data_IF_750190361633
#
_entry.id   IF_750190361633
#
_cell.length_a   1.000
_cell.length_b   1.000
_cell.length_c   1.000
_cell.angle_alpha   90.00
_cell.angle_beta   90.00
_cell.angle_gamma   90.00
#
_symmetry.space_group_name_H-M   'P 1'
#
loop_
_entity.id
_entity.type
_entity.pdbx_description
1 polymer ?
#
# COMPACT_ATOMS: atom_id res chain seq x y z
N UNK A 1 -1.42 21.25 -61.22
CA UNK A 1 -0.70 22.65 -60.58
C UNK A 1 -1.83 23.24 -59.71
N UNK A 2 -1.78 22.77 -58.37
CA UNK A 2 -2.64 23.04 -57.56
C UNK A 2 -2.08 24.32 -56.60
N UNK A 3 -2.46 25.19 -56.87
CA UNK A 3 -2.17 26.84 -56.04
C UNK A 3 -2.56 26.26 -54.37
N UNK A 4 -2.09 26.70 -53.23
CA UNK A 4 -3.31 26.78 -51.79
C UNK A 4 -3.55 28.32 -51.59
N UNK A 5 -4.51 28.53 -50.96
CA UNK A 5 -5.14 30.07 -51.17
C UNK A 5 -4.57 30.48 -49.31
N UNK A 6 -4.42 31.00 -48.95
CA UNK A 6 -3.30 31.45 -48.14
C UNK A 6 -4.90 32.19 -46.93
N UNK A 7 -4.52 31.39 -45.77
CA UNK A 7 -5.67 31.64 -44.55
C UNK A 7 -5.08 32.28 -44.01
N UNK A 8 -5.16 33.54 -43.48
CA UNK A 8 -5.05 34.68 -42.55
C UNK A 8 -5.84 34.44 -41.62
N UNK A 9 -5.36 34.91 -40.38
CA UNK A 9 -5.48 34.70 -39.02
C UNK A 9 -5.80 35.91 -38.32
N UNK A 10 -6.90 36.57 -37.86
CA UNK A 10 -7.22 37.89 -37.83
C UNK A 10 -7.15 37.83 -36.19
N UNK A 11 -6.47 38.27 -35.04
CA UNK A 11 -6.40 38.75 -33.66
C UNK A 11 -7.04 40.19 -33.31
N UNK A 12 -8.30 39.81 -33.20
CA UNK A 12 -8.82 41.10 -32.04
C UNK A 12 -10.27 40.77 -32.24
N UNK A 13 -10.96 40.24 -30.97
CA UNK A 13 -11.96 41.64 -30.62
C UNK A 13 -11.76 41.30 -28.47
N UNK A 14 -10.87 41.94 -28.13
CA UNK A 14 -11.40 42.48 -26.51
C UNK A 14 -12.59 42.84 -26.67
N UNK A 15 -13.11 42.15 -25.42
CA UNK A 15 -14.53 43.30 -25.03
C UNK A 15 -14.29 42.96 -23.23
N UNK A 16 -13.88 43.62 -22.53
CA UNK A 16 -14.08 44.03 -21.26
C UNK A 16 -15.43 44.09 -20.85
N UNK A 17 -15.71 44.13 -19.47
CA UNK A 17 -17.10 44.41 -18.73
C UNK A 17 -18.49 43.71 -18.21
N UNK A 18 -18.99 43.45 -17.63
CA UNK A 18 -19.62 43.50 -16.65
C UNK A 18 -19.16 43.17 -15.25
N UNK A 19 -18.76 43.95 -14.63
CA UNK A 19 -19.57 43.78 -12.71
C UNK A 19 -20.84 43.40 -12.36
N UNK A 20 -21.14 42.66 -11.25
CA UNK A 20 -21.64 42.91 -10.23
C UNK A 20 -22.32 41.86 -9.42
N UNK A 21 -22.30 41.31 -7.94
CA UNK A 21 -23.56 41.03 -7.33
C UNK A 21 -23.37 39.54 -7.40
N UNK A 22 -22.73 38.73 -6.70
CA UNK A 22 -23.17 37.92 -5.48
C UNK A 22 -22.43 37.72 -4.34
N UNK A 23 -22.22 38.02 -3.31
CA UNK A 23 -22.23 37.98 -2.08
C UNK A 23 -22.12 36.33 -1.88
N UNK A 24 -21.51 36.07 -1.17
CA UNK A 24 -21.74 35.16 -0.04
C UNK A 24 -22.09 33.84 0.38
N UNK A 25 -21.27 32.79 -0.48
CA UNK A 25 -21.45 31.41 0.12
C UNK A 25 -19.96 31.23 0.90
N UNK A 26 -19.99 31.35 2.67
CA UNK A 26 -19.12 30.36 3.15
C UNK A 26 -19.69 28.95 3.38
N UNK A 27 -19.13 28.25 2.01
CA UNK A 27 -19.01 27.19 2.33
C UNK A 27 -17.65 26.28 2.38
N UNK A 28 -17.88 25.82 3.95
CA UNK A 28 -17.45 24.25 4.25
C UNK A 28 -16.37 24.07 4.26
N UNK A 29 -15.56 23.98 4.78
CA UNK A 29 -14.59 23.19 5.08
C UNK A 29 -14.67 21.96 5.26
N UNK A 30 -13.91 21.19 4.39
CA UNK A 30 -13.99 20.15 4.01
C UNK A 30 -13.54 18.96 4.93
N UNK A 31 -14.26 18.32 5.68
CA UNK A 31 -13.94 17.93 6.72
C UNK A 31 -12.49 16.75 6.20
N UNK A 32 -11.37 17.03 6.60
CA UNK A 32 -10.46 16.07 6.46
C UNK A 32 -10.24 14.80 7.34
N UNK A 33 -11.00 13.61 6.67
CA UNK A 33 -10.96 12.73 7.42
C UNK A 33 -10.01 11.70 7.06
N UNK A 34 -9.20 12.24 8.01
CA UNK A 34 -7.93 11.75 8.01
C UNK A 34 -7.88 10.55 9.03
N UNK A 35 -8.10 9.77 8.89
CA UNK A 35 -8.23 8.39 10.02
C UNK A 35 -6.87 8.48 11.04
N UNK A 36 -6.71 9.67 11.84
CA UNK A 36 -5.73 9.66 12.66
C UNK A 36 -5.80 8.77 13.78
N UNK A 37 -5.78 7.36 13.31
CA UNK A 37 -5.57 6.56 15.09
C UNK A 37 -4.17 6.81 15.63
N UNK A 38 -4.70 8.05 17.04
CA UNK A 38 -3.89 8.49 17.68
C UNK A 38 -3.08 7.26 18.52
N UNK A 39 -2.12 7.49 19.48
CA UNK A 39 -1.24 6.22 20.03
C UNK A 39 -1.79 6.00 21.06
N UNK A 40 -1.88 4.83 21.84
CA UNK A 40 -2.58 4.12 22.83
C UNK A 40 -1.58 4.71 24.20
N UNK A 41 -2.25 5.21 25.56
CA UNK A 41 -1.39 5.23 26.87
C UNK A 41 -0.68 4.16 27.18
N UNK A 42 1.11 4.89 27.23
CA UNK A 42 1.98 4.08 27.59
C UNK A 42 1.71 4.13 29.23
N UNK A 43 1.74 2.85 29.83
CA UNK A 43 1.63 2.42 31.16
C UNK A 43 3.29 1.87 31.64
N UNK A 44 3.58 2.69 32.22
CA UNK A 44 5.21 2.70 33.07
C UNK A 44 4.99 1.43 34.29
N UNK A 45 5.20 0.42 33.84
CA UNK A 45 5.58 -0.68 34.71
C UNK A 45 7.04 -0.41 35.67
N UNK A 46 7.24 0.53 36.73
CA UNK A 46 8.35 0.21 37.50
C UNK A 46 8.65 -0.76 38.06
N UNK A 47 9.54 -1.75 37.67
CA UNK A 47 9.78 -2.79 38.07
C UNK A 47 11.36 -2.90 39.27
N UNK A 48 11.18 -2.26 40.87
CA UNK A 48 12.21 -2.17 41.61
C UNK A 48 12.39 -4.08 42.14
N UNK A 49 13.53 -4.37 41.93
CA UNK A 49 13.72 -5.41 42.91
C UNK A 49 14.95 -5.57 42.98
N UNK A 50 15.72 -4.42 43.79
CA UNK A 50 17.13 -5.12 44.58
C UNK A 50 17.19 -5.86 45.32
N UNK A 51 17.97 -6.80 44.77
CA UNK A 51 18.24 -8.04 45.45
C UNK A 51 20.09 -8.35 45.73
N UNK A 52 19.92 -8.02 47.33
CA UNK A 52 21.25 -8.13 47.96
C UNK A 52 21.81 -9.42 47.60
N UNK A 53 23.23 -9.29 47.06
CA UNK A 53 23.80 -10.81 47.32
C UNK A 53 24.86 -10.98 48.79
N UNK A 54 24.49 -12.01 49.47
CA UNK A 54 25.38 -11.94 50.92
C UNK A 54 26.51 -12.72 50.58
N UNK A 55 27.96 -12.29 51.47
CA UNK A 55 29.17 -12.91 50.98
C UNK A 55 28.93 -14.25 51.90
N UNK A 56 29.39 -15.26 50.99
CA UNK A 56 29.94 -16.65 51.73
C UNK A 56 31.42 -16.84 51.71
N UNK A 57 31.84 -16.80 52.77
CA UNK A 57 33.39 -16.95 53.27
C UNK A 57 33.54 -18.14 53.00
N UNK A 58 34.59 -18.79 52.19
CA UNK A 58 35.72 -20.05 52.34
C UNK A 58 35.16 -21.32 51.69
N UNK A 59 36.14 -21.17 50.78
CA UNK A 59 37.30 -22.42 50.56
C UNK A 59 38.08 -22.29 49.24
N UNK A 60 39.25 -21.95 49.38
CA UNK A 60 40.56 -21.94 48.41
C UNK A 60 40.87 -22.89 47.50
N UNK A 61 39.48 -22.89 46.13
CA UNK A 61 40.16 -23.56 45.57
C UNK A 61 42.01 -23.84 44.93
N UNK A 62 42.39 -24.75 44.55
CA UNK A 62 43.55 -24.61 44.18
C UNK A 62 43.56 -24.08 42.65
N UNK A 63 44.64 -22.86 42.92
CA UNK A 63 44.68 -22.14 41.55
C UNK A 63 45.27 -22.95 40.13
N UNK A 64 44.03 -22.71 39.25
CA UNK A 64 43.49 -23.40 38.07
C UNK A 64 43.90 -22.68 37.21
N UNK A 65 44.92 -22.13 37.19
CA UNK A 65 44.98 -21.22 35.87
C UNK A 65 44.31 -21.55 34.51
N UNK A 66 43.02 -20.90 34.62
CA UNK A 66 42.04 -20.99 33.40
C UNK A 66 43.16 -20.76 32.20
N UNK A 67 43.64 -21.68 31.23
CA UNK A 67 43.94 -20.97 29.92
C UNK A 67 43.62 -19.53 29.01
N UNK A 68 44.48 -18.68 29.32
CA UNK A 68 44.10 -17.33 28.58
C UNK A 68 43.02 -17.44 28.09
N UNK A 69 41.31 -17.17 28.88
CA UNK A 69 40.39 -16.98 27.70
C UNK A 69 40.41 -16.01 26.76
N UNK A 70 40.57 -16.48 25.90
CA UNK A 70 40.56 -15.71 24.42
C UNK A 70 38.93 -14.75 24.31
N UNK A 71 38.67 -13.44 25.09
CA UNK A 71 37.80 -13.30 24.99
C UNK A 71 37.38 -12.16 23.60
N UNK A 72 37.04 -13.37 22.97
CA UNK A 72 36.58 -12.96 21.39
C UNK A 72 35.40 -11.92 21.47
N UNK A 73 34.98 -10.58 21.49
CA UNK A 73 34.28 -9.30 21.19
C UNK A 73 33.69 -9.99 20.03
N UNK A 74 32.67 -10.69 19.86
CA UNK A 74 31.73 -10.68 18.47
C UNK A 74 31.42 -9.22 18.01
N UNK A 75 31.68 -8.53 16.90
CA UNK A 75 31.62 -7.54 16.70
C UNK A 75 29.73 -7.73 16.91
N UNK A 76 29.19 -6.70 17.27
CA UNK A 76 27.27 -6.65 17.50
C UNK A 76 26.84 -6.33 16.24
N UNK A 77 26.15 -6.89 15.93
CA UNK A 77 25.32 -6.60 14.55
C UNK A 77 24.69 -5.57 14.14
N UNK A 78 25.24 -4.99 12.96
CA UNK A 78 24.98 -3.69 12.35
C UNK A 78 23.59 -3.43 13.24
N UNK A 79 22.76 -2.51 13.62
CA UNK A 79 21.05 -2.73 14.11
C UNK A 79 20.86 -2.15 12.15
N UNK A 80 19.63 -3.12 12.47
CA UNK A 80 18.65 -3.55 10.99
C UNK A 80 17.73 -2.71 10.80
N UNK A 81 17.39 -2.38 10.08
CA UNK A 81 16.14 -1.97 10.15
C UNK A 81 14.70 -3.02 10.02
N UNK A 82 13.78 -3.28 10.78
CA UNK A 82 12.77 -3.90 11.28
C UNK A 82 11.71 -3.18 10.54
N UNK A 83 10.97 -4.05 10.17
CA UNK A 83 9.40 -3.95 9.86
C UNK A 83 8.38 -4.59 10.75
N UNK A 84 7.42 -4.09 11.47
CA UNK A 84 6.67 -5.02 12.23
C UNK A 84 5.03 -4.55 12.06
N UNK A 85 4.61 -5.54 11.27
CA UNK A 85 3.26 -6.09 10.68
C UNK A 85 2.53 -5.94 12.11
N UNK A 86 1.54 -4.66 11.49
CA UNK A 86 0.22 -5.04 12.59
C UNK A 86 -0.87 -5.16 12.02
N UNK A 87 -1.43 -4.64 10.27
CA UNK A 87 -2.54 -5.47 10.20
C UNK A 87 -2.20 -5.12 8.34
N UNK A 88 -2.77 -6.23 7.64
CA UNK A 88 -2.72 -6.62 6.24
C UNK A 88 -4.08 -6.73 5.73
N UNK A 89 -4.05 -5.59 4.09
CA UNK A 89 -5.47 -6.12 3.61
C UNK A 89 -4.44 -6.56 2.19
N UNK A 90 -5.37 -7.77 1.66
CA UNK A 90 -5.42 -7.84 -0.08
C UNK A 90 -6.27 -6.92 -0.47
N UNK A 91 -5.85 -6.03 -1.70
CA UNK A 91 -6.69 -5.44 -2.50
C UNK A 91 -6.57 -5.35 -3.65
N UNK A 92 -7.87 -5.35 -4.56
CA UNK A 92 -8.32 -5.09 -6.17
C UNK A 92 -8.12 -3.54 -6.45
N UNK A 93 -7.39 -3.24 -7.55
CA UNK A 93 -7.51 -2.22 -8.27
C UNK A 93 -8.35 -1.92 -8.66
N UNK A 94 -9.37 -0.92 -8.55
CA UNK A 94 -10.85 -0.81 -9.50
C UNK A 94 -10.24 -0.08 -11.01
N UNK A 95 -10.06 1.34 -10.42
CA UNK A 95 -10.23 2.12 -11.63
C UNK A 95 -8.65 3.40 -10.93
N UNK A 96 -8.13 3.91 -11.98
CA UNK A 96 -7.27 4.87 -11.86
C UNK A 96 -7.72 6.15 -12.28
N UNK A 97 -8.17 7.11 -12.08
CA UNK A 97 -8.53 8.62 -12.66
C UNK A 97 -7.77 9.72 -11.58
N UNK A 98 -7.48 10.90 -12.21
CA UNK A 98 -7.13 12.38 -11.93
C UNK A 98 -6.03 12.05 -10.56
N UNK A 99 -5.25 11.06 -10.74
CA UNK A 99 -3.76 10.73 -9.90
C UNK A 99 -4.32 9.88 -8.49
N UNK A 100 -5.57 9.40 -8.44
CA UNK A 100 -6.20 8.84 -7.54
C UNK A 100 -6.75 7.20 -7.96
N UNK A 101 -6.66 6.21 -7.47
CA UNK A 101 -6.84 5.13 -7.05
C UNK A 101 -8.37 4.47 -6.36
N UNK A 102 -9.15 3.86 -6.64
CA UNK A 102 -10.27 3.04 -6.33
C UNK A 102 -9.80 1.59 -6.49
N UNK A 103 -10.25 1.57 -5.04
CA UNK A 103 -9.83 0.03 -5.01
C UNK A 103 -10.61 -0.77 -3.88
N UNK A 104 -10.95 -2.31 -3.86
CA UNK A 104 -11.64 -2.70 -2.86
C UNK A 104 -10.75 -3.72 -2.02
N UNK A 105 -10.87 -3.51 -0.97
CA UNK A 105 -9.93 -4.18 0.23
C UNK A 105 -10.80 -5.22 0.92
N UNK A 106 -9.75 -6.64 1.26
CA UNK A 106 -10.51 -7.69 1.94
C UNK A 106 -9.26 -7.84 3.17
N UNK A 107 -10.00 -7.71 4.06
CA UNK A 107 -9.04 -8.09 5.72
C UNK A 107 -8.00 -9.42 5.60
N UNK A 108 -6.78 -9.35 5.81
CA UNK A 108 -6.47 -10.60 5.81
C UNK A 108 -6.11 -11.13 7.28
N UNK A 109 -5.73 -9.94 8.11
CA UNK A 109 -5.96 -10.04 9.80
C UNK A 109 -6.89 -10.79 10.01
N UNK A 110 -8.25 -10.02 9.78
CA UNK A 110 -9.76 -10.56 9.93
C UNK A 110 -10.60 -11.36 9.07
N UNK A 111 -10.56 -12.27 8.49
CA UNK A 111 -11.36 -12.32 7.09
C UNK A 111 -12.75 -12.44 7.34
N UNK A 112 -13.18 -11.84 8.94
CA UNK A 112 -15.31 -11.62 9.31
C UNK A 112 -15.18 -10.25 8.51
N UNK A 113 -14.25 -9.49 8.92
CA UNK A 113 -14.78 -8.19 8.18
C UNK A 113 -15.22 -8.16 6.89
N UNK A 114 -16.39 -6.79 6.83
CA UNK A 114 -17.15 -6.66 5.47
C UNK A 114 -15.61 -5.93 4.35
N UNK A 115 -15.67 -6.32 2.94
CA UNK A 115 -15.00 -6.11 2.11
C UNK A 115 -14.79 -4.21 2.37
N UNK A 116 -14.28 -3.45 2.10
CA UNK A 116 -14.43 -2.18 1.71
C UNK A 116 -13.57 -1.49 0.73
N UNK A 117 -14.05 -0.25 0.67
CA UNK A 117 -13.67 0.41 -0.62
C UNK A 117 -12.81 1.70 -0.24
N UNK A 118 -11.86 1.88 -0.69
CA UNK A 118 -11.07 2.80 -0.24
C UNK A 118 -10.82 3.79 -1.87
N UNK A 119 -10.76 5.07 -1.30
CA UNK A 119 -9.24 5.83 -2.26
C UNK A 119 -7.86 6.42 -1.82
N UNK A 120 -7.18 6.15 -2.75
CA UNK A 120 -5.25 6.14 -2.40
C UNK A 120 -4.88 7.26 -3.74
N UNK A 121 -3.76 8.18 -2.87
CA UNK A 121 -2.99 8.20 -4.12
C UNK A 121 -2.22 7.90 -4.60
N UNK A 122 -1.79 8.28 -6.14
CA UNK A 122 -0.67 7.31 -7.28
C UNK A 122 0.28 7.59 -6.43
N UNK A 123 0.75 8.86 -5.98
CA UNK A 123 1.73 8.99 -5.19
C UNK A 123 2.08 8.25 -4.00
N UNK A 124 1.31 7.85 -3.24
CA UNK A 124 1.42 6.49 -2.43
C UNK A 124 2.02 5.40 -2.70
N UNK A 125 2.13 5.13 -4.14
CA UNK A 125 2.51 3.79 -5.01
C UNK A 125 4.30 4.03 -4.98
N UNK A 126 5.18 2.64 -4.54
CA UNK A 126 6.09 3.03 -4.82
C UNK A 126 6.77 3.05 -6.25
N UNK A 127 7.57 3.64 -6.61
CA UNK A 127 7.97 3.84 -7.98
C UNK A 127 8.39 2.87 -9.22
N UNK A 128 8.79 1.77 -8.08
CA UNK A 128 8.97 0.53 -8.61
C UNK A 128 7.90 -0.31 -8.82
N UNK A 129 6.63 -0.23 -8.55
CA UNK A 129 5.22 -0.52 -8.38
C UNK A 129 4.43 -0.07 -9.73
N UNK A 130 4.64 1.65 -9.57
CA UNK A 130 3.82 2.23 -10.37
C UNK A 130 3.59 1.53 -12.05
N UNK A 131 4.13 0.65 -11.95
CA UNK A 131 3.80 0.10 -13.72
C UNK A 131 2.80 -0.89 -13.62
N UNK A 132 2.97 -1.68 -12.38
CA UNK A 132 1.87 -2.49 -11.93
C UNK A 132 0.23 -1.93 -11.45
N UNK A 133 0.28 -0.72 -11.07
CA UNK A 133 -1.25 -0.29 -11.07
C UNK A 133 -1.44 0.38 -12.12
N UNK A 134 -2.58 -1.17 -12.55
CA UNK A 134 -3.58 -1.27 -13.46
C UNK A 134 -4.65 -1.68 -13.14
N UNK A 135 -5.98 -1.62 -13.85
CA UNK A 135 -7.13 -2.06 -13.21
C UNK A 135 -7.48 -3.27 -13.30
N UNK A 136 -7.71 -4.03 -12.01
CA UNK A 136 -7.81 -6.07 -11.62
C UNK A 136 -6.49 -5.70 -11.06
N UNK A 137 -5.85 -5.42 -11.00
CA UNK A 137 -4.44 -5.97 -10.27
C UNK A 137 -4.53 -5.90 -8.97
N UNK A 138 -3.94 -6.94 -8.24
CA UNK A 138 -3.71 -7.60 -6.94
C UNK A 138 -2.76 -6.78 -6.13
N UNK A 139 -2.94 -5.93 -4.83
CA UNK A 139 -2.04 -5.51 -4.44
C UNK A 139 -1.93 -5.74 -2.64
N UNK A 140 -1.34 -5.55 -1.90
CA UNK A 140 -1.15 -5.40 -0.70
C UNK A 140 -1.04 -4.48 0.37
N UNK A 141 -1.88 -3.50 1.05
CA UNK A 141 -1.77 -2.92 1.79
C UNK A 141 -1.69 -3.24 3.10
N UNK A 142 -0.25 -3.15 3.78
CA UNK A 142 0.64 -3.52 4.81
C UNK A 142 0.20 -1.89 5.84
N UNK A 143 -0.04 -2.45 7.02
CA UNK A 143 0.31 -1.02 8.31
C UNK A 143 1.01 -2.09 9.72
N UNK A 144 2.06 -0.85 9.72
CA UNK A 144 2.54 -1.97 10.44
C UNK A 144 3.83 -0.51 11.13
N UNK A 145 4.67 -0.98 11.97
CA UNK A 145 5.98 -0.05 12.69
C UNK A 145 7.02 -0.22 12.03
N UNK A 146 7.73 0.80 11.47
CA UNK A 146 8.78 0.53 11.38
C UNK A 146 10.00 1.35 12.29
N UNK A 147 11.34 0.62 12.90
CA UNK A 147 12.20 0.74 13.73
C UNK A 147 13.41 0.86 12.43
N UNK A 148 13.55 2.30 12.67
CA UNK A 148 15.00 2.81 11.99
C UNK A 148 16.47 2.94 13.00
N UNK A 149 17.28 2.49 12.52
CA UNK A 149 18.64 2.66 13.15
C UNK A 149 18.91 3.33 14.14
N UNK A 150 18.27 4.28 14.48
CA UNK A 150 18.33 5.55 15.00
C UNK A 150 17.18 5.29 16.63
N UNK A 151 17.15 4.61 16.48
CA UNK A 151 15.87 3.90 17.43
C UNK A 151 14.46 4.87 17.42
N UNK A 152 14.29 5.09 16.53
CA UNK A 152 12.90 5.96 15.85
C UNK A 152 11.81 5.02 15.42
N UNK A 153 10.56 5.23 16.38
CA UNK A 153 9.94 4.17 15.88
C UNK A 153 8.57 5.17 15.09
N UNK A 154 8.37 4.60 13.36
CA UNK A 154 7.59 5.23 12.90
C UNK A 154 6.40 4.15 12.54
N UNK A 155 5.09 5.03 12.90
CA UNK A 155 3.96 3.94 11.99
C UNK A 155 3.99 4.52 10.97
N UNK A 156 3.72 3.51 9.66
CA UNK A 156 3.44 3.38 8.25
C UNK A 156 2.85 2.62 7.48
N UNK A 157 1.84 3.22 6.55
CA UNK A 157 1.26 2.07 5.87
C UNK A 157 2.22 2.12 4.54
N UNK A 158 2.09 0.80 3.62
CA UNK A 158 2.94 0.50 2.39
C UNK A 158 1.72 -0.30 1.53
N UNK A 159 2.12 0.05 0.28
CA UNK A 159 1.08 -0.38 -1.08
C UNK A 159 2.36 -1.60 -1.76
N UNK A 160 1.92 -2.65 -1.97
CA UNK A 160 2.99 -3.55 -2.59
C UNK A 160 1.96 -4.44 -3.66
N UNK A 161 2.08 -3.97 -5.08
CA UNK A 161 1.88 -5.04 -6.08
C UNK A 161 2.41 -5.77 -6.17
N UNK A 162 1.66 -6.89 -6.64
CA UNK A 162 1.59 -8.56 -6.57
C UNK A 162 2.39 -8.62 -8.15
N UNK A 163 3.53 -8.64 -8.42
CA UNK A 163 4.62 -9.18 -9.37
C UNK A 163 3.60 -10.99 -10.26
N UNK A 164 2.87 -10.81 -11.12
CA UNK A 164 2.60 -11.94 -11.75
C UNK A 164 3.46 -12.18 -12.93
N UNK A 165 3.85 -13.35 -12.89
CA UNK A 165 4.94 -13.92 -14.04
C UNK A 165 4.59 -13.29 -15.41
N UNK A 166 5.49 -12.58 -15.83
CA UNK A 166 5.10 -11.93 -17.83
C UNK A 166 4.54 -13.62 -18.28
N UNK A 167 2.95 -13.21 -18.73
CA UNK A 167 2.15 -14.02 -19.33
C UNK A 167 2.82 -14.01 -20.81
N UNK A 168 2.98 -15.11 -21.59
CA UNK A 168 3.50 -14.83 -22.94
C UNK A 168 2.07 -14.66 -23.64
N UNK A 169 2.25 -15.11 -24.95
CA UNK A 169 1.39 -14.88 -26.15
C UNK A 169 1.23 -16.91 -26.26
N UNK A 170 1.72 -17.67 -25.51
CA UNK A 170 1.46 -19.09 -25.23
C UNK A 170 0.80 -19.41 -24.38
N UNK A 171 0.49 -17.95 -23.17
CA UNK A 171 -0.23 -18.72 -21.91
C UNK A 171 -1.83 -18.06 -22.29
N UNK A 172 -1.81 -17.12 -23.20
CA UNK A 172 -2.88 -16.37 -23.49
C UNK A 172 -3.68 -17.66 -24.40
N UNK A 173 -2.88 -17.97 -25.39
CA UNK A 173 -3.78 -18.64 -26.65
C UNK A 173 -4.34 -20.53 -25.52
N UNK A 174 -3.03 -20.72 -24.55
CA UNK A 174 -3.73 -21.89 -23.93
C UNK A 174 -5.22 -21.74 -23.13
N UNK A 175 -5.54 -20.70 -22.31
CA UNK A 175 -5.91 -20.33 -21.64
C UNK A 175 -7.63 -19.76 -22.51
N UNK A 176 -7.34 -18.81 -23.65
CA UNK A 176 -8.33 -18.96 -25.03
C UNK A 176 -9.09 -20.64 -25.45
N UNK A 177 -7.99 -21.42 -25.92
CA UNK A 177 -8.54 -22.67 -25.97
C UNK A 177 -9.27 -23.39 -24.88
N UNK A 178 -8.52 -23.15 -23.27
CA UNK A 178 -9.41 -23.65 -22.33
C UNK A 178 -10.91 -23.65 -22.33
N UNK A 179 -10.89 -21.99 -22.20
CA UNK A 179 -11.92 -21.62 -22.42
C UNK A 179 -13.12 -21.70 -23.06
N UNK A 180 -12.75 -22.04 -24.27
CA UNK A 180 -13.55 -22.57 -25.62
C UNK A 180 -14.02 -23.94 -24.95
N UNK A 181 -13.27 -24.97 -25.06
CA UNK A 181 -13.34 -26.25 -24.18
C UNK A 181 -14.35 -26.30 -22.77
N UNK A 182 -14.26 -25.40 -22.25
CA UNK A 182 -15.64 -25.43 -20.41
C UNK A 182 -16.81 -25.28 -21.06
N UNK A 183 -16.73 -23.83 -22.87
CA UNK A 183 -18.11 -23.07 -23.01
C UNK A 183 -19.11 -24.45 -23.86
N UNK A 184 -18.05 -25.22 -24.55
CA UNK A 184 -18.57 -26.54 -24.89
C UNK A 184 -18.84 -27.20 -24.21
N UNK A 185 -18.58 -27.35 -23.24
CA UNK A 185 -18.92 -28.52 -21.99
C UNK A 185 -20.27 -27.88 -21.02
N UNK A 186 -19.94 -26.62 -20.87
CA UNK A 186 -21.06 -25.93 -20.28
C UNK A 186 -22.43 -25.52 -21.23
N UNK A 187 -22.55 -25.64 -23.07
CA UNK A 187 -23.82 -25.37 -23.21
C UNK A 187 -24.37 -24.35 -23.19
N UNK A 188 -23.12 -22.98 -22.99
CA UNK A 188 -23.07 -21.14 -23.32
C UNK A 188 -23.16 -20.85 -24.69
N UNK A 189 -24.27 -21.54 -25.01
CA UNK A 189 -24.26 -20.86 -26.52
C UNK A 189 -25.07 -19.37 -26.67
N UNK A 190 -24.67 -18.27 -26.89
CA UNK A 190 -25.52 -17.38 -26.58
C UNK A 190 -26.75 -17.18 -27.71
N UNK A 191 -28.06 -17.49 -26.98
CA UNK A 191 -29.39 -17.32 -27.52
C UNK A 191 -29.75 -15.53 -26.52
N UNK A 192 -29.17 -14.92 -27.39
CA UNK A 192 -29.43 -13.31 -27.07
C UNK A 192 -30.87 -13.36 -27.63
N UNK A 193 -31.83 -13.49 -27.69
CA UNK A 193 -33.07 -13.41 -28.32
C UNK A 193 -33.41 -12.00 -27.48
N UNK A 194 -33.11 -10.64 -28.71
CA UNK A 194 -33.46 -9.92 -29.16
C UNK A 194 -34.95 -9.43 -28.80
N UNK A 195 -35.43 -8.91 -27.57
CA UNK A 195 -36.99 -8.15 -27.34
C UNK A 195 -37.24 -7.15 -28.52
N UNK A 196 -37.27 -7.24 -29.64
CA UNK A 196 -38.19 -6.41 -30.07
C UNK A 196 -39.19 -5.97 -29.28
N UNK A 197 -39.10 -5.22 -28.55
CA UNK A 197 -40.59 -4.52 -28.15
C UNK A 197 -40.58 -3.51 -28.81
N UNK A 198 -42.01 -3.14 -29.45
CA UNK A 198 -42.68 -2.47 -30.35
C UNK A 198 -43.12 -0.85 -28.72
#
# INVERSE_FOLDING_TARGET
MYSPEEVRFDPGQVSEETQSQRQGERGKDTDRNVLWLGPPPFTLHKRTESSSISLVTGQREPDMELPNRIVVRLPFPPPTHRFKLLQQWEGELIEIKNEECTAILRDMSHPENPIEEITFSVAEISSSDISLAVPGSIFYLSIGYYDRIDGQRLRTASIRFRRLPAWTMSDFKRAEEEAEKIKGIFGLTKEIRSVERY
#
